data_IF_133377421273
#
_entry.id   IF_133377421273
#
_cell.length_a   1.000
_cell.length_b   1.000
_cell.length_c   1.000
_cell.angle_alpha   90.00
_cell.angle_beta   90.00
_cell.angle_gamma   90.00
#
_symmetry.space_group_name_H-M   'P 1'
#
loop_
_entity.id
_entity.type
_entity.pdbx_description
1 polymer ?
#
# COMPACT_ATOMS: atom_id res chain seq x y z
N UNK A 1 -1.11 8.02 -11.50
CA UNK A 1 -0.36 6.71 -11.51
C UNK A 1 1.44 6.21 -10.82
N UNK A 2 2.04 7.10 -11.01
CA UNK A 2 3.46 7.34 -10.83
C UNK A 2 3.60 8.00 -8.69
N UNK A 3 2.65 8.07 -8.45
CA UNK A 3 2.64 8.38 -7.40
C UNK A 3 2.14 7.39 -6.01
N UNK A 4 1.73 6.01 -6.74
CA UNK A 4 1.05 5.30 -5.34
C UNK A 4 2.10 3.57 -5.61
N UNK A 5 3.44 3.72 -6.27
CA UNK A 5 4.43 2.92 -6.61
C UNK A 5 5.75 3.58 -6.11
N UNK A 6 6.49 2.55 -5.93
CA UNK A 6 8.08 2.42 -6.15
C UNK A 6 8.47 2.39 -7.56
N UNK A 7 9.71 3.02 -7.74
CA UNK A 7 10.58 2.47 -9.04
C UNK A 7 10.19 0.53 -9.25
N UNK A 8 10.91 0.02 -8.66
CA UNK A 8 10.27 -1.42 -8.63
C UNK A 8 9.38 -1.86 -9.19
N UNK A 9 8.13 -0.98 -8.26
CA UNK A 9 6.71 -1.95 -8.74
C UNK A 9 5.74 -1.44 -9.72
N UNK A 10 6.11 -0.24 -10.16
CA UNK A 10 5.48 0.28 -11.08
C UNK A 10 4.92 -0.71 -12.16
N UNK A 11 5.61 -1.28 -12.79
CA UNK A 11 4.99 -2.37 -13.64
C UNK A 11 4.03 -3.29 -13.52
N UNK A 12 4.07 -4.02 -11.82
CA UNK A 12 3.12 -4.56 -11.39
C UNK A 12 1.77 -3.98 -10.68
N UNK A 13 2.11 -2.61 -10.66
CA UNK A 13 1.00 -1.54 -10.22
C UNK A 13 0.41 -0.98 -11.63
N UNK A 14 0.79 -1.30 -13.07
CA UNK A 14 0.45 -0.75 -14.35
C UNK A 14 -0.91 -2.39 -14.53
N UNK A 15 -0.17 -3.41 -14.81
CA UNK A 15 -0.48 -4.86 -14.39
C UNK A 15 -2.07 -5.05 -14.33
N UNK A 16 -2.02 -4.44 -12.59
CA UNK A 16 -2.91 -4.28 -12.09
C UNK A 16 -4.45 -3.44 -12.01
N UNK A 17 -4.23 -2.10 -12.39
CA UNK A 17 -4.78 -1.17 -12.75
C UNK A 17 -5.36 -1.64 -14.29
N UNK A 18 -4.28 -2.20 -15.03
CA UNK A 18 -4.92 -2.67 -16.61
C UNK A 18 -6.34 -3.95 -16.70
N UNK A 19 -5.55 -4.64 -15.42
CA UNK A 19 -6.65 -6.05 -15.11
C UNK A 19 -7.91 -5.92 -14.77
N UNK A 20 -7.28 -5.01 -13.72
CA UNK A 20 -8.69 -4.35 -13.31
C UNK A 20 -9.80 -3.59 -13.99
N UNK A 21 -9.55 -2.86 -14.92
CA UNK A 21 -10.06 -1.80 -16.13
C UNK A 21 -10.76 -2.79 -16.90
N UNK A 22 -9.74 -3.93 -17.17
CA UNK A 22 -10.47 -5.18 -18.12
C UNK A 22 -11.36 -5.87 -17.64
N UNK A 23 -11.29 -6.21 -15.79
CA UNK A 23 -12.23 -7.03 -15.27
C UNK A 23 -13.55 -6.25 -15.24
N UNK A 24 -13.66 -5.11 -15.01
CA UNK A 24 -15.06 -4.13 -14.80
C UNK A 24 -15.44 -3.93 -15.81
N UNK A 25 -15.01 -4.12 -17.48
CA UNK A 25 -15.36 -4.00 -18.73
C UNK A 25 -16.16 -5.47 -18.77
N UNK A 26 -15.69 -6.70 -18.28
CA UNK A 26 -16.19 -7.49 -18.39
C UNK A 26 -17.29 -8.50 -18.14
N UNK A 27 -17.54 -7.58 -16.49
CA UNK A 27 -18.53 -7.79 -15.71
C UNK A 27 -19.66 -6.50 -16.03
N UNK A 28 -19.42 -5.73 -16.09
CA UNK A 28 -20.37 -5.03 -17.19
C UNK A 28 -21.59 -5.39 -18.08
N UNK A 29 -20.07 -6.16 -19.04
CA UNK A 29 -21.04 -6.40 -20.72
C UNK A 29 -22.02 -7.94 -20.10
N UNK A 30 -21.39 -8.60 -19.06
CA UNK A 30 -21.88 -10.02 -18.94
C UNK A 30 -23.63 -9.22 -18.12
N UNK A 31 -23.67 -8.43 -17.51
CA UNK A 31 -24.96 -7.85 -16.67
C UNK A 31 -25.36 -7.12 -18.04
N UNK A 32 -24.99 -6.55 -18.57
CA UNK A 32 -25.82 -5.63 -19.61
C UNK A 32 -26.68 -6.37 -20.62
N UNK A 33 -25.56 -7.30 -21.16
CA UNK A 33 -25.84 -8.24 -22.62
C UNK A 33 -26.81 -9.17 -21.42
N UNK A 34 -26.42 -9.82 -20.78
CA UNK A 34 -27.39 -10.39 -19.82
C UNK A 34 -29.03 -9.94 -20.23
N UNK A 35 -28.90 -8.93 -19.18
CA UNK A 35 -30.30 -7.77 -19.05
C UNK A 35 -31.02 -7.40 -20.81
N UNK A 36 -30.04 -7.71 -21.70
CA UNK A 36 -30.90 -7.06 -23.10
C UNK A 36 -30.84 -7.88 -23.99
N UNK A 37 -31.05 -9.38 -23.03
CA UNK A 37 -31.11 -10.73 -23.69
C UNK A 37 -33.19 -11.22 -23.15
N UNK A 38 -33.19 -10.31 -21.85
CA UNK A 38 -34.40 -10.43 -21.21
C UNK A 38 -35.43 -9.30 -21.04
N UNK A 39 -34.58 -7.98 -21.50
CA UNK A 39 -35.62 -7.09 -21.85
C UNK A 39 -35.60 -5.79 -22.98
N UNK A 40 -36.22 -4.64 -22.90
CA UNK A 40 -36.04 -3.96 -23.78
C UNK A 40 -34.91 -3.18 -23.51
N UNK A 41 -34.50 -2.31 -24.53
CA UNK A 41 -33.30 -1.14 -24.84
C UNK A 41 -32.88 -0.38 -23.34
N UNK A 42 -34.25 0.11 -22.92
CA UNK A 42 -34.51 0.68 -22.17
C UNK A 42 -34.04 0.67 -20.89
N UNK A 43 -34.68 -0.57 -20.63
CA UNK A 43 -34.44 -0.85 -18.94
C UNK A 43 -32.71 -1.58 -19.29
N UNK A 44 -32.33 -1.86 -20.07
CA UNK A 44 -30.36 -2.13 -20.36
C UNK A 44 -29.70 -0.93 -19.51
N UNK A 45 -30.32 0.45 -20.24
CA UNK A 45 -29.78 1.70 -19.97
C UNK A 45 -29.95 2.04 -18.58
N UNK A 46 -31.61 2.01 -18.31
CA UNK A 46 -31.87 1.96 -16.79
C UNK A 46 -30.45 1.17 -15.79
N UNK A 47 -30.66 0.50 -15.62
CA UNK A 47 -29.48 -0.71 -15.37
C UNK A 47 -28.46 -0.26 -15.36
N UNK A 48 -27.48 0.19 -16.52
CA UNK A 48 -26.39 0.63 -16.72
C UNK A 48 -26.02 1.54 -15.65
N UNK A 49 -27.25 3.10 -16.50
CA UNK A 49 -27.08 4.28 -15.37
C UNK A 49 -27.13 3.81 -13.85
N UNK A 50 -27.83 2.80 -13.15
CA UNK A 50 -27.83 2.52 -11.69
C UNK A 50 -26.99 2.01 -11.28
N UNK A 51 -26.01 1.30 -12.06
CA UNK A 51 -24.59 1.04 -11.68
C UNK A 51 -23.43 1.71 -11.44
N UNK A 52 -23.41 2.71 -12.60
CA UNK A 52 -22.90 3.81 -12.69
C UNK A 52 -22.76 4.76 -11.19
N UNK A 53 -24.05 5.09 -11.53
CA UNK A 53 -24.15 5.86 -10.03
C UNK A 53 -24.44 5.37 -8.96
N UNK A 54 -24.77 3.39 -8.31
CA UNK A 54 -23.93 2.79 -7.21
C UNK A 54 -22.54 3.03 -6.85
N UNK A 55 -21.73 2.49 -7.93
CA UNK A 55 -20.12 3.53 -7.98
C UNK A 55 -19.77 4.68 -7.79
N UNK A 56 -20.42 5.24 -8.54
CA UNK A 56 -20.29 6.91 -7.91
C UNK A 56 -20.06 6.96 -6.47
N UNK A 57 -21.46 6.70 -5.84
CA UNK A 57 -21.76 6.79 -4.33
C UNK A 57 -20.59 6.05 -3.94
N UNK A 58 -20.36 4.91 -4.24
CA UNK A 58 -19.39 4.07 -3.34
C UNK A 58 -17.95 4.53 -3.36
N UNK A 59 -17.44 5.38 -4.54
CA UNK A 59 -16.16 6.14 -4.40
C UNK A 59 -16.33 6.81 -3.40
N UNK A 60 -17.46 8.06 -3.56
CA UNK A 60 -17.62 9.02 -2.29
C UNK A 60 -17.62 8.46 -0.56
N UNK A 61 -18.02 7.28 -0.60
CA UNK A 61 -18.51 6.96 0.72
C UNK A 61 -16.77 6.26 1.36
N UNK A 62 -16.23 5.52 0.31
CA UNK A 62 -14.79 4.48 0.47
C UNK A 62 -13.86 5.59 0.63
N UNK A 63 -13.99 6.72 -0.70
CA UNK A 63 -12.47 7.23 -0.56
C UNK A 63 -12.17 8.56 0.94
N UNK A 64 -10.98 8.60 1.34
CA UNK A 64 -10.86 9.32 2.07
C UNK A 64 -10.70 10.42 1.38
N UNK A 65 -11.20 11.89 2.14
CA UNK A 65 -11.53 13.22 1.28
C UNK A 65 -10.06 13.42 1.65
N UNK A 66 -8.66 13.41 2.86
CA UNK A 66 -7.67 13.71 3.10
C UNK A 66 -6.53 12.56 2.34
N UNK A 67 -5.85 12.90 1.16
CA UNK A 67 -5.09 12.00 0.70
C UNK A 67 -3.50 12.58 1.49
N UNK A 68 -3.16 12.29 2.49
CA UNK A 68 -1.93 12.95 2.51
C UNK A 68 -0.53 12.27 1.97
N UNK A 69 0.15 12.76 1.15
CA UNK A 69 1.29 12.26 0.86
C UNK A 69 2.12 12.24 1.72
N UNK A 70 2.55 12.41 2.57
CA UNK A 70 3.55 11.80 3.61
C UNK A 70 2.92 11.67 4.94
N UNK A 71 3.09 10.45 5.03
CA UNK A 71 2.15 9.90 6.51
C UNK A 71 3.23 9.36 7.86
N UNK A 72 3.14 10.32 8.56
CA UNK A 72 3.71 9.79 9.88
C UNK A 72 3.80 8.39 10.31
N UNK A 73 4.12 7.19 10.57
CA UNK A 73 3.91 5.99 11.05
C UNK A 73 5.38 5.64 12.27
N UNK A 74 4.98 4.67 12.96
CA UNK A 74 5.78 3.74 13.79
C UNK A 74 6.46 2.27 13.67
N UNK A 75 7.62 2.07 13.95
CA UNK A 75 7.96 0.64 13.57
C UNK A 75 8.14 -0.01 14.55
N UNK A 76 7.96 -1.26 14.73
CA UNK A 76 8.26 -1.60 16.53
C UNK A 76 9.65 -2.31 16.16
N UNK A 77 10.40 -2.02 17.49
CA UNK A 77 11.30 -2.27 17.49
C UNK A 77 11.99 -3.92 17.17
N UNK A 78 13.13 -4.28 16.45
CA UNK A 78 13.28 -5.54 16.11
C UNK A 78 14.80 -5.77 15.80
N UNK A 79 14.87 -7.38 16.26
CA UNK A 79 16.12 -7.98 15.96
C UNK A 79 16.33 -8.44 14.28
N UNK A 80 17.35 -7.96 13.70
CA UNK A 80 18.43 -8.26 12.92
C UNK A 80 19.60 -8.14 12.82
N UNK A 81 20.32 -8.89 11.68
CA UNK A 81 21.35 -8.93 11.67
C UNK A 81 21.91 -8.35 9.67
N UNK A 82 22.65 -7.06 9.94
CA UNK A 82 23.58 -7.01 8.88
C UNK A 82 24.40 -6.30 8.81
N UNK A 83 26.08 -6.07 7.61
CA UNK A 83 26.99 -5.18 8.41
C UNK A 83 26.45 -3.87 8.16
N UNK A 84 27.10 -3.15 9.53
CA UNK A 84 27.35 -2.22 10.08
C UNK A 84 28.72 -1.82 10.39
N UNK A 85 28.79 -0.24 11.23
CA UNK A 85 30.20 0.20 11.13
C UNK A 85 29.48 1.44 12.39
N UNK A 86 30.45 1.30 13.30
CA UNK A 86 30.11 1.96 14.63
C UNK A 86 30.17 3.62 14.66
N UNK A 87 30.12 4.23 13.42
CA UNK A 87 30.18 5.85 13.45
C UNK A 87 28.86 6.75 12.73
N UNK A 88 27.78 5.43 12.43
CA UNK A 88 26.75 5.78 12.59
C UNK A 88 25.39 5.83 13.67
N UNK A 89 25.16 7.01 14.20
CA UNK A 89 24.25 7.19 15.58
C UNK A 89 23.45 6.37 15.64
N UNK A 90 22.64 5.54 14.60
CA UNK A 90 21.34 4.66 14.73
C UNK A 90 22.36 3.10 15.27
N UNK A 91 23.84 2.86 15.28
CA UNK A 91 24.32 1.46 15.91
C UNK A 91 25.23 1.98 16.94
N UNK A 92 24.25 2.01 18.32
CA UNK A 92 24.76 1.94 18.96
C UNK A 92 24.78 1.10 20.34
N UNK A 93 25.26 0.02 20.40
CA UNK A 93 25.49 -1.55 20.90
C UNK A 93 26.82 -1.73 21.37
N UNK A 94 26.53 -2.01 22.70
CA UNK A 94 28.28 -2.39 23.09
C UNK A 94 28.57 -3.80 23.66
N UNK A 95 29.61 -4.03 22.77
CA UNK A 95 30.44 -5.20 22.33
C UNK A 95 31.26 -5.60 23.73
N UNK A 96 30.87 -6.95 24.65
CA UNK A 96 31.85 -6.80 25.28
C UNK A 96 33.31 -7.65 24.84
N UNK A 97 33.71 -7.86 23.73
CA UNK A 97 35.09 -7.73 23.00
C UNK A 97 35.15 -6.25 22.71
N UNK A 98 36.42 -5.79 22.55
CA UNK A 98 36.87 -4.53 21.86
C UNK A 98 37.47 -4.50 20.61
N UNK A 99 36.99 -5.12 20.10
CA UNK A 99 38.23 -6.07 19.03
C UNK A 99 37.76 -5.72 17.60
N UNK A 100 36.29 -4.50 17.40
CA UNK A 100 35.47 -4.98 15.94
C UNK A 100 35.90 -3.05 16.05
N UNK A 101 36.66 -2.59 14.76
CA UNK A 101 36.48 -1.42 14.57
C UNK A 101 36.64 -1.67 12.94
N UNK A 102 36.28 -2.61 12.19
CA UNK A 102 36.25 -2.58 11.19
C UNK A 102 34.07 -3.13 10.77
N UNK A 103 33.88 -3.05 9.82
CA UNK A 103 32.42 -2.95 8.88
C UNK A 103 32.30 -4.67 9.23
N UNK A 104 31.49 -4.91 10.54
CA UNK A 104 30.73 -6.35 10.90
C UNK A 104 29.77 -6.46 10.94
N UNK A 105 29.17 -7.37 10.71
CA UNK A 105 27.73 -8.43 11.29
C UNK A 105 27.61 -9.18 12.29
N UNK A 106 26.28 -8.89 12.96
CA UNK A 106 25.97 -9.50 13.73
C UNK A 106 24.78 -9.25 14.31
N UNK A 107 24.02 -10.13 14.69
CA UNK A 107 22.49 -9.45 15.14
C UNK A 107 22.46 -8.95 16.45
N UNK A 108 21.58 -7.41 15.72
CA UNK A 108 21.46 -6.46 16.87
C UNK A 108 20.19 -5.93 17.38
N UNK A 109 19.75 -5.21 17.98
CA UNK A 109 18.50 -4.57 18.48
C UNK A 109 17.77 -3.08 17.86
N UNK A 110 17.00 -3.00 16.98
CA UNK A 110 16.99 -1.73 16.89
C UNK A 110 15.38 -0.95 17.44
N UNK A 111 16.36 -0.10 18.52
CA UNK A 111 14.67 0.18 19.07
C UNK A 111 13.84 1.28 18.00
N UNK A 112 12.28 1.06 18.30
CA UNK A 112 11.25 1.44 17.68
C UNK A 112 11.50 2.72 17.13
N UNK A 113 11.12 3.33 16.04
CA UNK A 113 11.50 4.69 14.95
C UNK A 113 10.19 4.94 14.69
N UNK A 114 9.91 6.27 15.19
CA UNK A 114 8.91 7.09 14.14
C UNK A 114 9.32 7.97 13.43
N UNK A 115 8.88 7.50 11.71
CA UNK A 115 9.21 8.73 10.79
C UNK A 115 7.94 9.19 10.02
N UNK A 116 8.20 10.09 9.01
CA UNK A 116 7.34 10.77 8.28
C UNK A 116 8.09 10.28 6.72
N UNK A 117 7.51 9.98 6.04
CA UNK A 117 8.06 9.73 4.61
C UNK A 117 6.38 9.26 3.70
N UNK A 118 7.25 9.44 2.29
CA UNK A 118 5.97 9.14 1.25
C UNK A 118 5.56 7.34 1.37
N UNK A 119 4.52 7.03 1.76
CA UNK A 119 3.86 5.93 1.93
C UNK A 119 3.47 5.52 0.70
N UNK A 120 4.01 4.25 0.56
CA UNK A 120 3.87 3.13 -0.72
C UNK A 120 3.72 1.68 -0.49
N UNK A 121 2.51 1.27 -0.65
CA UNK A 121 2.83 -0.26 -0.35
C UNK A 121 3.28 -1.12 -0.73
N UNK A 122 4.63 -1.44 0.13
CA UNK A 122 5.85 -2.32 -0.54
C UNK A 122 5.76 -3.39 0.45
N UNK A 123 6.91 -3.92 -0.36
CA UNK A 123 7.46 -5.13 0.55
C UNK A 123 8.05 -5.23 1.87
N UNK A 124 8.14 -3.65 2.49
CA UNK A 124 8.12 -2.95 3.93
C UNK A 124 7.24 -2.90 4.10
N UNK A 125 6.19 -2.36 3.80
CA UNK A 125 5.19 -1.85 4.34
C UNK A 125 3.72 -2.47 3.22
N UNK A 126 3.11 -3.97 4.10
CA UNK A 126 2.12 -4.71 3.59
C UNK A 126 0.80 -4.08 4.05
N UNK A 127 0.77 -3.24 4.76
CA UNK A 127 -0.58 -2.76 5.59
C UNK A 127 -0.29 -1.27 5.96
N UNK A 128 -1.72 -0.48 5.71
CA UNK A 128 -1.69 0.58 6.08
C UNK A 128 -1.47 1.08 7.52
N UNK A 129 -0.45 2.19 7.63
CA UNK A 129 -0.15 2.65 8.74
C UNK A 129 -1.00 2.99 9.48
N UNK A 130 -0.90 2.37 10.62
CA UNK A 130 -2.28 3.02 11.71
C UNK A 130 -1.56 3.98 12.64
N UNK A 131 -2.07 4.68 12.77
CA UNK A 131 -1.75 6.40 13.98
C UNK A 131 -1.05 5.53 15.39
N UNK A 132 -0.62 6.36 15.97
CA UNK A 132 0.08 6.25 16.80
C UNK A 132 -0.64 6.27 18.11
N UNK A 133 -2.01 5.39 18.84
CA UNK A 133 -3.30 5.26 19.51
C UNK A 133 -4.43 4.31 19.00
N UNK A 134 -4.23 3.97 18.05
CA UNK A 134 -5.51 2.99 17.97
C UNK A 134 -4.73 1.80 18.68
N UNK A 135 -4.94 1.07 19.61
CA UNK A 135 -4.68 0.10 20.32
C UNK A 135 -5.85 -0.90 19.72
N UNK A 136 -4.73 -2.25 19.15
CA UNK A 136 -5.53 -3.64 19.12
C UNK A 136 -6.48 -3.75 19.88
#
# INVERSE_FOLDING_TARGET
VQRSAGDGDRSAFFAANFALSHGGWLFAYGIVGWLGSLADLSVAFLASGGLAFMAIIAAILLWPKEDKLAIRHSHPGFWHEHPHEHNDPHHVHVHEDAQDREKHRHRHYHPPVTHKHHFVIDSHHTKWPMESGDRV
#
